data_IF_484842658870
#
_entry.id   IF_484842658870
#
_cell.length_a   1.000
_cell.length_b   1.000
_cell.length_c   1.000
_cell.angle_alpha   90.00
_cell.angle_beta   90.00
_cell.angle_gamma   90.00
#
_symmetry.space_group_name_H-M   'P 1'
#
loop_
_entity.id
_entity.type
_entity.pdbx_description
1 polymer ?
#
# COMPACT_ATOMS: atom_id res chain seq x y z
N UNK A 1 8.07 -7.23 -7.57
CA UNK A 1 6.78 -6.42 -8.30
C UNK A 1 5.77 -6.54 -7.77
N UNK A 2 5.42 -7.72 -6.61
CA UNK A 2 4.46 -8.24 -5.91
C UNK A 2 4.03 -6.79 -4.80
N UNK A 3 5.20 -6.44 -4.33
CA UNK A 3 5.01 -5.35 -3.26
C UNK A 3 4.32 -3.87 -3.67
N UNK A 4 4.74 -3.66 -4.62
CA UNK A 4 4.06 -2.31 -5.89
C UNK A 4 2.55 -2.31 -5.93
N UNK A 5 2.18 -3.58 -6.54
CA UNK A 5 1.14 -4.40 -6.62
C UNK A 5 0.32 -4.26 -5.09
N UNK A 6 0.37 -4.52 -4.18
CA UNK A 6 -0.10 -4.75 -2.67
C UNK A 6 -0.64 -2.86 -2.51
N UNK A 7 0.84 -2.20 -2.70
CA UNK A 7 0.47 -0.47 -2.53
C UNK A 7 -0.60 -0.02 -3.21
N UNK A 8 -0.66 -0.25 -4.46
CA UNK A 8 -1.57 -0.14 -5.38
C UNK A 8 -3.07 -0.20 -5.22
N UNK A 9 -3.18 -1.79 -4.85
CA UNK A 9 -4.55 -2.22 -4.14
C UNK A 9 -4.78 -1.19 -2.75
N UNK A 10 -4.13 -1.20 -1.99
CA UNK A 10 -4.26 0.06 -0.76
C UNK A 10 -4.41 1.20 -1.47
N UNK A 11 -3.96 1.97 -2.25
CA UNK A 11 -4.26 3.60 -2.47
C UNK A 11 -5.48 3.34 -3.36
N UNK A 12 -5.95 2.19 -4.45
CA UNK A 12 -7.04 2.41 -4.50
C UNK A 12 -8.67 1.96 -3.57
N UNK A 13 -8.34 1.39 -2.75
CA UNK A 13 -9.16 1.09 -1.72
C UNK A 13 -9.25 2.60 -1.28
N UNK A 14 -8.51 3.32 -0.88
CA UNK A 14 -8.64 4.90 -0.49
C UNK A 14 -8.91 5.93 -1.27
N UNK A 15 -8.53 5.78 -2.44
CA UNK A 15 -9.38 6.45 -3.67
C UNK A 15 -11.11 5.85 -3.17
N UNK A 16 -11.41 4.89 -3.56
CA UNK A 16 -12.33 4.18 -4.14
C UNK A 16 -13.57 4.72 -2.62
N UNK A 17 -12.76 4.81 -1.47
CA UNK A 17 -13.54 5.29 -0.24
C UNK A 17 -13.93 7.07 -0.50
N UNK A 18 -12.76 7.64 -1.12
CA UNK A 18 -12.79 9.14 -1.02
C UNK A 18 -13.61 9.86 -2.37
N UNK A 19 -13.94 8.85 -3.82
CA UNK A 19 -14.66 8.86 -4.26
C UNK A 19 -16.24 8.32 -4.31
N UNK A 20 -16.86 7.91 -3.50
CA UNK A 20 -17.97 7.26 -2.88
C UNK A 20 -18.33 8.45 -1.63
N UNK A 21 -18.82 9.23 -2.21
CA UNK A 21 -19.52 10.64 -1.44
C UNK A 21 -19.92 10.65 -0.07
N UNK A 22 -19.90 9.57 0.74
CA UNK A 22 -19.96 9.76 1.82
C UNK A 22 -19.57 9.49 2.89
N UNK A 23 -17.69 9.04 2.27
CA UNK A 23 -16.80 9.02 3.57
C UNK A 23 -15.92 10.19 3.84
N UNK A 24 -17.02 11.04 4.60
CA UNK A 24 -16.34 12.56 5.47
C UNK A 24 -15.72 11.97 6.77
N UNK A 25 -14.40 12.90 7.46
CA UNK A 25 -14.37 12.42 8.69
C UNK A 25 -13.62 11.32 9.12
N UNK A 26 -13.55 10.75 10.35
CA UNK A 26 -12.73 9.66 11.15
C UNK A 26 -12.82 8.25 9.87
N UNK A 27 -13.95 7.95 9.11
CA UNK A 27 -13.68 6.62 8.35
C UNK A 27 -12.83 6.97 7.29
N UNK A 28 -12.16 7.92 6.39
CA UNK A 28 -11.60 8.34 5.70
C UNK A 28 -9.71 8.15 6.14
N UNK A 29 -9.88 8.73 7.38
CA UNK A 29 -8.50 9.08 8.46
C UNK A 29 -7.92 7.58 8.43
N UNK A 30 -9.18 6.64 9.00
CA UNK A 30 -8.36 5.12 9.14
C UNK A 30 -7.95 4.37 7.88
N UNK A 31 -8.47 5.19 6.80
CA UNK A 31 -7.91 4.03 5.15
C UNK A 31 -6.77 4.77 4.92
N UNK A 32 -6.64 6.07 5.34
CA UNK A 32 -5.26 6.83 5.39
C UNK A 32 -4.36 6.35 6.30
N UNK A 33 -4.13 5.69 7.44
CA UNK A 33 -3.54 5.35 8.38
C UNK A 33 -3.61 4.00 8.16
N UNK A 34 -3.98 3.09 7.35
CA UNK A 34 -3.75 1.95 6.59
C UNK A 34 -3.02 1.76 5.51
N UNK A 35 -3.24 2.97 5.10
CA UNK A 35 -2.09 3.10 3.32
C UNK A 35 -0.72 3.45 4.30
N UNK A 36 -0.84 4.23 5.00
CA UNK A 36 0.53 4.97 5.91
C UNK A 36 1.39 3.08 6.31
N UNK A 37 0.61 3.07 7.03
CA UNK A 37 0.74 1.25 7.57
C UNK A 37 1.99 0.33 6.79
N UNK A 38 0.68 0.00 5.29
CA UNK A 38 1.60 -1.06 4.65
C UNK A 38 2.63 -0.60 4.25
N UNK A 39 2.52 1.11 3.50
CA UNK A 39 3.87 1.65 3.30
C UNK A 39 5.22 1.38 4.48
N UNK A 40 4.94 1.74 5.76
CA UNK A 40 5.85 1.80 7.00
C UNK A 40 6.16 0.12 6.37
N UNK A 41 5.80 -0.86 6.90
CA UNK A 41 5.39 -2.44 6.67
C UNK A 41 6.32 -3.27 5.74
N UNK A 42 6.04 -2.65 4.04
CA UNK A 42 7.23 -2.21 3.06
C UNK A 42 8.57 -1.96 3.17
N UNK A 43 8.63 -0.75 3.69
CA UNK A 43 9.98 -0.88 4.23
C UNK A 43 10.77 -1.33 5.18
N UNK A 44 9.85 -1.56 6.22
CA UNK A 44 10.47 -2.45 7.31
C UNK A 44 10.72 -4.09 7.09
N UNK A 45 9.39 -4.31 7.25
CA UNK A 45 9.60 -5.70 7.28
C UNK A 45 9.62 -6.65 6.11
N UNK A 46 9.66 -6.06 4.35
CA UNK A 46 9.43 -6.49 3.20
C UNK A 46 10.93 -6.00 3.29
N UNK A 47 11.03 -5.21 3.10
CA UNK A 47 12.94 -4.98 2.66
C UNK A 47 13.75 -5.32 3.55
N UNK A 48 13.92 -5.66 4.85
CA UNK A 48 14.30 -6.21 5.66
C UNK A 48 14.70 -7.34 5.74
N UNK A 49 13.57 -8.06 5.75
CA UNK A 49 13.28 -9.37 5.44
C UNK A 49 12.80 -10.51 4.45
N UNK A 50 12.50 -10.02 3.43
CA UNK A 50 12.45 -10.78 1.92
C UNK A 50 13.65 -9.80 1.18
N UNK A 51 14.52 -10.42 0.86
CA UNK A 51 15.48 -10.39 0.03
C UNK A 51 14.73 -10.37 -1.41
N UNK A 52 14.63 -8.92 -2.17
CA UNK A 52 14.12 -9.08 -3.72
C UNK A 52 14.55 -10.07 -4.07
N UNK A 53 13.30 -10.96 -4.47
CA UNK A 53 13.31 -11.64 -5.98
C UNK A 53 13.39 -10.44 -7.01
N UNK A 54 13.78 -9.68 -7.09
CA UNK A 54 13.84 -8.45 -8.26
C UNK A 54 14.87 -8.62 -8.87
N UNK A 55 14.44 -9.78 -10.08
CA UNK A 55 14.99 -10.36 -10.89
C UNK A 55 15.53 -9.37 -11.97
N UNK A 56 15.66 -7.99 -12.17
CA UNK A 56 16.11 -7.38 -13.37
C UNK A 56 16.55 -7.31 -14.44
N UNK A 57 17.63 -8.75 -14.32
CA UNK A 57 18.43 -8.85 -15.55
C UNK A 57 18.13 -10.58 -15.80
N UNK A 58 17.26 -10.87 -17.19
CA UNK A 58 17.73 -12.10 -17.35
C UNK A 58 19.23 -11.86 -18.07
N UNK A 59 20.06 -12.36 -17.51
CA UNK A 59 21.32 -13.06 -17.90
C UNK A 59 21.11 -14.40 -17.52
#
# INVERSE_FOLDING_TARGET
EVWTFVIWVVYAGYLHARATGGWTGARSAWLSIIGYLCLVFNFTVVNLYFNGLHSYAGV
#
